data_IF_770238308124
#
_entry.id   IF_770238308124
#
_cell.length_a   1.000
_cell.length_b   1.000
_cell.length_c   1.000
_cell.angle_alpha   90.00
_cell.angle_beta   90.00
_cell.angle_gamma   90.00
#
_symmetry.space_group_name_H-M   'P 1'
#
loop_
_entity.id
_entity.type
_entity.pdbx_description
1 polymer ?
#
# COMPACT_ATOMS: atom_id res chain seq x y z
N UNK A 1 1.44 10.89 23.61
CA UNK A 1 2.89 10.39 23.52
C UNK A 1 3.74 9.63 22.21
N UNK A 2 4.46 10.14 21.69
CA UNK A 2 4.75 9.79 20.88
C UNK A 2 6.04 8.86 21.16
N UNK A 3 6.54 7.87 21.11
CA UNK A 3 7.53 7.01 21.49
C UNK A 3 8.86 7.46 20.81
N UNK A 4 9.51 7.30 21.30
CA UNK A 4 11.00 7.89 20.50
C UNK A 4 11.31 6.53 19.63
N UNK A 5 11.11 5.30 19.63
CA UNK A 5 10.95 4.54 18.17
C UNK A 5 10.24 4.48 17.86
N UNK A 6 9.07 5.04 17.21
CA UNK A 6 8.26 5.70 16.36
C UNK A 6 9.00 6.61 15.24
N UNK A 7 9.37 7.46 15.88
CA UNK A 7 10.29 8.55 15.40
C UNK A 7 11.40 8.50 14.71
N UNK A 8 12.36 7.24 15.06
CA UNK A 8 13.45 6.66 14.20
C UNK A 8 13.40 5.73 13.52
N UNK A 9 12.09 4.98 13.65
CA UNK A 9 11.56 3.45 12.91
C UNK A 9 12.28 3.79 11.50
N UNK A 10 12.54 3.30 11.24
CA UNK A 10 12.78 2.97 9.16
C UNK A 10 11.51 2.19 8.50
N UNK A 11 10.92 3.74 8.14
CA UNK A 11 10.19 3.14 7.40
C UNK A 11 10.45 2.18 5.87
N UNK A 12 11.71 2.08 5.58
CA UNK A 12 11.89 1.49 4.47
C UNK A 12 13.38 0.91 4.59
N UNK A 13 14.19 -0.07 3.90
CA UNK A 13 15.15 -0.33 4.01
C UNK A 13 16.34 0.83 3.77
N UNK A 14 15.84 1.25 2.83
CA UNK A 14 16.39 2.81 2.11
C UNK A 14 16.73 3.83 2.90
N UNK A 15 15.68 3.96 4.88
CA UNK A 15 15.83 4.71 5.55
C UNK A 15 16.78 4.02 7.08
N UNK A 16 17.22 2.94 6.68
CA UNK A 16 17.83 2.33 8.14
C UNK A 16 19.43 2.82 8.07
N UNK A 17 19.63 3.47 8.99
CA UNK A 17 20.83 4.20 9.16
C UNK A 17 22.08 2.84 9.49
N UNK A 18 21.68 1.73 9.58
CA UNK A 18 22.26 0.12 9.83
C UNK A 18 22.24 -0.53 8.61
N UNK A 19 23.22 -1.12 8.41
CA UNK A 19 23.68 -2.51 7.79
C UNK A 19 22.91 -2.29 5.93
N UNK A 20 23.44 -1.00 5.73
CA UNK A 20 22.93 -0.55 4.18
C UNK A 20 23.43 -1.51 3.09
N UNK A 21 24.58 -2.41 3.67
CA UNK A 21 24.67 -3.31 2.86
C UNK A 21 23.83 -4.62 2.84
N UNK A 22 23.18 -4.74 2.97
CA UNK A 22 22.58 -5.95 3.73
C UNK A 22 21.32 -5.72 3.00
N UNK A 23 20.99 -4.47 2.79
CA UNK A 23 19.97 -4.18 2.30
C UNK A 23 19.50 -3.93 0.78
N UNK A 24 20.99 -3.79 0.28
CA UNK A 24 21.09 -3.27 -0.96
C UNK A 24 21.43 -5.08 -1.16
N UNK A 25 22.14 -5.94 -0.99
CA UNK A 25 22.33 -7.01 -1.30
C UNK A 25 20.70 -7.81 -1.16
N UNK A 26 19.57 -7.25 -0.31
CA UNK A 26 18.50 -8.56 -0.78
C UNK A 26 17.43 -7.80 -2.03
N UNK A 27 18.07 -6.89 -2.40
CA UNK A 27 17.42 -5.80 -3.76
C UNK A 27 18.13 -6.82 -4.85
N UNK A 28 18.96 -6.63 -4.76
CA UNK A 28 19.98 -7.37 -5.87
C UNK A 28 19.67 -8.77 -5.98
N UNK A 29 19.36 -9.83 -4.60
CA UNK A 29 19.46 -10.94 -4.60
C UNK A 29 17.92 -11.59 -5.31
N UNK A 30 16.61 -10.38 -5.12
CA UNK A 30 15.63 -10.64 -6.06
C UNK A 30 16.11 -10.31 -7.38
N UNK A 31 16.56 -9.41 -8.36
CA UNK A 31 17.09 -9.04 -9.44
C UNK A 31 17.74 -10.37 -9.75
N UNK A 32 18.79 -10.78 -9.02
CA UNK A 32 19.30 -12.47 -9.46
C UNK A 32 18.56 -13.74 -9.82
N UNK A 33 17.39 -13.81 -8.84
CA UNK A 33 16.72 -14.70 -8.67
C UNK A 33 15.94 -14.50 -9.80
N UNK A 34 15.45 -13.45 -10.17
CA UNK A 34 14.54 -13.54 -11.39
C UNK A 34 15.59 -13.65 -12.61
N UNK A 35 16.55 -13.05 -12.95
CA UNK A 35 17.78 -13.12 -14.31
C UNK A 35 17.37 -14.91 -14.45
N UNK A 36 18.03 -15.48 -13.33
CA UNK A 36 18.06 -16.53 -13.16
C UNK A 36 16.82 -17.78 -13.89
N UNK A 37 15.00 -17.21 -12.92
CA UNK A 37 14.17 -17.59 -13.58
C UNK A 37 14.18 -17.35 -15.18
N UNK A 38 13.93 -16.28 -15.86
CA UNK A 38 13.82 -16.18 -16.95
C UNK A 38 14.80 -16.44 -17.85
N UNK A 39 16.61 -16.52 -17.24
CA UNK A 39 17.46 -17.41 -17.92
C UNK A 39 16.86 -19.15 -18.20
N UNK A 40 16.47 -19.85 -17.35
CA UNK A 40 16.06 -20.74 -17.40
C UNK A 40 15.28 -21.25 -18.22
N UNK A 41 13.92 -20.56 -18.74
CA UNK A 41 12.85 -20.40 -19.29
C UNK A 41 13.03 -20.07 -20.65
N UNK A 42 14.91 -19.84 -21.18
CA UNK A 42 15.21 -19.12 -22.08
C UNK A 42 14.94 -17.90 -22.42
N UNK A 43 14.26 -17.21 -21.55
CA UNK A 43 14.11 -15.39 -21.88
C UNK A 43 15.17 -14.40 -21.19
N UNK A 44 15.80 -13.52 -21.85
CA UNK A 44 16.31 -12.51 -21.29
C UNK A 44 15.91 -11.00 -21.08
N UNK A 45 15.97 -11.34 -19.53
CA UNK A 45 15.27 -10.30 -18.92
C UNK A 45 16.08 -8.67 -18.52
N UNK A 46 15.60 -7.79 -19.21
CA UNK A 46 16.99 -6.46 -18.67
C UNK A 46 16.81 -6.37 -17.32
N UNK A 47 18.19 -5.75 -17.30
CA UNK A 47 18.25 -5.09 -15.85
C UNK A 47 18.03 -4.19 -14.91
N UNK A 48 17.28 -3.05 -15.80
CA UNK A 48 16.62 -2.12 -15.30
C UNK A 48 15.26 -2.84 -15.08
N UNK A 49 14.74 -3.14 -15.65
CA UNK A 49 12.84 -3.93 -15.32
C UNK A 49 13.08 -4.93 -14.81
N UNK A 50 14.27 -5.67 -14.36
CA UNK A 50 14.04 -6.50 -12.85
C UNK A 50 14.61 -6.19 -11.69
N UNK A 51 15.02 -4.45 -11.76
CA UNK A 51 15.24 -4.02 -10.27
C UNK A 51 13.95 -2.90 -10.29
N UNK A 52 13.46 -2.44 -11.17
CA UNK A 52 11.87 -2.43 -10.91
C UNK A 52 10.91 -3.08 -10.37
N UNK A 53 10.69 -4.28 -10.84
CA UNK A 53 9.82 -5.13 -10.43
C UNK A 53 10.46 -5.07 -8.95
N UNK A 54 11.56 -5.62 -8.35
CA UNK A 54 12.32 -5.97 -6.97
C UNK A 54 11.93 -4.62 -6.38
N UNK A 55 11.52 -3.13 -6.71
CA UNK A 55 11.06 -2.13 -6.34
C UNK A 55 9.70 -2.08 -5.82
N UNK A 56 8.80 -2.67 -7.02
CA UNK A 56 7.62 -2.85 -6.58
C UNK A 56 6.80 -3.80 -5.94
N UNK A 57 7.60 -4.98 -5.90
CA UNK A 57 7.20 -6.12 -4.94
C UNK A 57 7.71 -6.21 -3.74
N UNK A 58 8.29 -4.99 -3.03
CA UNK A 58 7.60 -4.90 -1.83
C UNK A 58 9.18 -5.70 -0.87
N UNK A 59 9.62 -6.58 -1.47
CA UNK A 59 11.21 -6.99 -1.08
C UNK A 59 10.26 -9.16 -0.90
N UNK A 60 8.83 -8.82 -1.79
CA UNK A 60 8.19 -10.11 -1.55
C UNK A 60 8.32 -11.28 -2.64
N UNK A 61 9.26 -11.84 -2.73
CA UNK A 61 10.14 -12.71 -3.88
C UNK A 61 8.82 -13.20 -4.52
N UNK A 62 7.58 -13.78 -4.11
CA UNK A 62 6.47 -14.61 -4.94
C UNK A 62 5.91 -13.79 -5.57
N UNK A 63 5.61 -12.34 -5.08
CA UNK A 63 5.03 -11.35 -5.56
C UNK A 63 5.87 -10.76 -6.77
N UNK A 64 7.25 -10.66 -6.51
CA UNK A 64 8.17 -10.27 -7.86
C UNK A 64 7.94 -11.65 -9.11
N UNK A 65 8.34 -12.92 -8.51
CA UNK A 65 7.57 -13.57 -9.59
C UNK A 65 6.66 -13.38 -10.37
N UNK A 66 5.77 -13.41 -9.89
CA UNK A 66 4.15 -13.18 -10.46
C UNK A 66 4.42 -11.76 -11.22
N UNK A 67 4.79 -10.82 -10.72
CA UNK A 67 4.86 -9.55 -11.74
C UNK A 67 5.91 -9.64 -12.96
N UNK A 68 6.64 -10.49 -12.66
CA UNK A 68 7.52 -10.90 -14.17
C UNK A 68 6.64 -11.72 -15.01
N UNK A 69 5.76 -13.03 -14.52
CA UNK A 69 5.11 -13.51 -15.44
C UNK A 69 4.43 -12.58 -16.21
N UNK A 70 3.37 -12.03 -15.22
CA UNK A 70 2.33 -11.30 -16.09
C UNK A 70 2.87 -9.98 -16.84
N UNK A 71 4.70 -9.63 -16.90
CA UNK A 71 5.08 -8.65 -17.89
C UNK A 71 5.48 -9.51 -19.29
N UNK A 72 5.47 -10.69 -18.97
CA UNK A 72 5.64 -11.13 -19.94
C UNK A 72 4.96 -12.02 -20.60
N UNK A 73 3.50 -11.95 -20.53
CA UNK A 73 1.96 -12.19 -20.65
C UNK A 73 1.88 -11.08 -21.35
N UNK A 74 2.04 -9.77 -21.10
CA UNK A 74 1.87 -8.68 -21.68
C UNK A 74 2.26 -8.48 -23.12
N UNK A 75 3.65 -8.29 -23.29
CA UNK A 75 4.56 -7.84 -23.92
C UNK A 75 5.69 -9.19 -23.77
N UNK A 76 6.51 -9.75 -25.30
CA UNK A 76 7.41 -10.19 -25.04
C UNK A 76 8.01 -9.79 -26.63
N UNK A 77 9.09 -9.49 -27.03
CA UNK A 77 10.35 -9.60 -25.51
C UNK A 77 10.01 -8.63 -24.70
N UNK A 78 10.91 -8.17 -23.79
CA UNK A 78 10.64 -7.76 -22.92
C UNK A 78 11.76 -6.46 -22.53
N UNK A 79 10.76 -5.07 -22.23
CA UNK A 79 11.11 -3.86 -22.40
C UNK A 79 11.60 -2.99 -21.51
N UNK A 80 12.78 -2.63 -21.39
CA UNK A 80 13.49 -2.04 -20.12
C UNK A 80 12.16 -1.02 -19.94
N UNK A 81 11.12 -0.09 -20.39
CA UNK A 81 10.22 0.70 -20.09
C UNK A 81 8.68 0.57 -20.17
N UNK A 82 8.77 -1.22 -20.04
CA UNK A 82 8.00 -1.60 -20.04
C UNK A 82 7.27 -1.40 -18.34
N UNK A 83 5.67 -1.12 -18.77
CA UNK A 83 5.05 -1.13 -17.12
C UNK A 83 4.44 -2.10 -17.01
N UNK A 84 4.61 -2.29 -15.40
CA UNK A 84 4.32 -3.62 -14.50
C UNK A 84 2.96 -3.70 -14.06
N UNK A 85 2.20 -4.46 -14.26
CA UNK A 85 0.80 -4.11 -13.89
C UNK A 85 0.96 -4.70 -12.58
N UNK A 86 -0.12 -3.78 -11.88
CA UNK A 86 -0.67 -4.12 -10.55
C UNK A 86 -1.46 -4.76 -10.43
N UNK A 87 -1.36 -5.72 -9.33
CA UNK A 87 -1.94 -6.90 -8.93
C UNK A 87 -3.82 -5.91 -8.85
N UNK A 88 -4.94 -6.47 -9.72
CA UNK A 88 -6.80 -5.74 -9.56
C UNK A 88 -6.73 -5.38 -8.00
N UNK A 89 -6.44 -5.88 -6.74
CA UNK A 89 -6.56 -6.07 -5.38
C UNK A 89 -5.90 -4.55 -4.79
N UNK A 90 -4.54 -4.52 -5.33
CA UNK A 90 -3.93 -3.12 -5.44
C UNK A 90 -4.56 -1.60 -5.93
N UNK A 91 -5.04 -1.97 -7.36
CA UNK A 91 -5.60 -0.96 -8.19
C UNK A 91 -7.14 -0.47 -7.22
N UNK A 92 -7.78 -1.67 -7.30
CA UNK A 92 -9.02 -1.65 -6.18
C UNK A 92 -8.99 -0.88 -4.96
N UNK A 93 -7.73 -1.42 -4.07
CA UNK A 93 -7.33 -0.46 -2.85
C UNK A 93 -6.82 1.17 -3.11
N UNK A 94 -6.61 1.45 -3.83
CA UNK A 94 -6.13 2.65 -4.37
C UNK A 94 -7.81 3.39 -5.11
N UNK A 95 -8.25 3.04 -5.74
CA UNK A 95 -9.62 3.31 -5.95
C UNK A 95 -10.58 3.41 -4.96
N UNK A 96 -10.25 2.71 -3.98
CA UNK A 96 -11.52 3.14 -2.42
C UNK A 96 -10.74 4.17 -2.08
N UNK A 97 -9.54 4.00 -2.00
CA UNK A 97 -8.98 5.10 -1.11
C UNK A 97 -9.12 6.69 -1.28
N UNK A 98 -8.94 6.37 -2.69
CA UNK A 98 -9.33 8.06 -3.58
C UNK A 98 -10.70 8.54 -3.50
N UNK A 99 -11.68 7.39 -3.59
CA UNK A 99 -12.91 7.47 -3.39
C UNK A 99 -13.36 7.64 -1.85
N UNK A 100 -12.84 7.58 -0.96
CA UNK A 100 -12.68 7.93 0.43
C UNK A 100 -12.62 9.42 0.94
N UNK A 101 -11.68 9.59 -0.53
CA UNK A 101 -10.70 11.55 0.39
C UNK A 101 -11.74 11.66 -0.91
N UNK A 102 -12.43 11.83 -1.45
CA UNK A 102 -13.16 12.72 -2.84
C UNK A 102 -14.85 13.04 -2.42
N UNK A 103 -15.44 11.97 -1.78
CA UNK A 103 -16.33 11.95 -1.70
C UNK A 103 -17.00 11.27 0.17
N UNK A 104 -16.91 12.43 1.06
CA UNK A 104 -17.53 12.03 2.72
C UNK A 104 -18.99 12.27 2.51
N UNK A 105 -20.21 11.35 1.32
CA UNK A 105 -21.54 11.21 1.65
C UNK A 105 -22.04 9.62 2.10
N UNK A 106 -22.70 9.41 2.79
CA UNK A 106 -23.45 8.30 3.60
C UNK A 106 -23.73 7.49 2.16
N UNK A 107 -24.24 8.02 1.08
CA UNK A 107 -25.45 7.16 -0.06
C UNK A 107 -24.11 6.37 -1.03
N UNK A 108 -22.75 7.06 -0.74
CA UNK A 108 -21.72 6.11 -1.37
C UNK A 108 -21.55 4.94 -0.88
N UNK A 109 -21.33 4.85 0.34
CA UNK A 109 -21.50 4.20 1.50
C UNK A 109 -22.19 2.82 2.03
N UNK A 110 -22.97 2.32 1.04
CA UNK A 110 -23.81 1.19 1.32
C UNK A 110 -23.21 0.19 0.00
N UNK A 111 -21.76 0.03 0.49
CA UNK A 111 -21.00 -1.34 0.26
C UNK A 111 -20.51 -2.44 0.88
N UNK A 112 -21.83 -3.06 1.59
CA UNK A 112 -20.83 -4.43 2.05
C UNK A 112 -20.41 -5.42 0.99
N UNK A 113 -21.07 -5.09 -0.07
CA UNK A 113 -20.52 -5.54 -1.16
C UNK A 113 -18.59 -5.56 -1.16
N UNK A 114 -18.41 -4.62 -1.22
CA UNK A 114 -16.78 -3.93 -1.47
C UNK A 114 -16.06 -4.88 -0.45
N UNK A 115 -15.97 -5.06 1.07
CA UNK A 115 -15.08 -5.11 1.82
C UNK A 115 -15.60 -6.78 2.08
N UNK A 116 -16.05 -7.26 1.52
CA UNK A 116 -16.07 -8.83 1.33
C UNK A 116 -14.86 -9.52 0.78
N UNK A 117 -14.20 -8.65 -0.17
CA UNK A 117 -12.98 -9.18 -1.06
C UNK A 117 -11.88 -8.55 -0.09
N UNK A 118 -11.32 -7.94 0.48
CA UNK A 118 -10.58 -6.95 0.99
C UNK A 118 -10.54 -7.77 2.81
N UNK A 119 -11.61 -8.53 3.23
CA UNK A 119 -11.24 -8.76 4.69
C UNK A 119 -9.85 -9.52 5.26
N UNK A 120 -9.56 -10.25 4.58
CA UNK A 120 -8.87 -11.64 4.63
C UNK A 120 -7.08 -11.24 4.72
N UNK A 121 -7.12 -10.17 4.15
CA UNK A 121 -5.35 -10.00 3.50
C UNK A 121 -5.07 -8.18 3.27
N UNK A 122 -5.89 -7.72 3.41
CA UNK A 122 -5.41 -6.23 2.98
C UNK A 122 -5.56 -4.77 4.04
N UNK A 123 -6.31 -5.18 5.39
CA UNK A 123 -6.62 -4.13 6.32
C UNK A 123 -5.33 -2.80 6.46
N UNK A 124 -4.10 -3.52 6.47
CA UNK A 124 -2.43 -2.77 6.46
C UNK A 124 -2.57 -1.65 5.20
N UNK A 125 -2.95 -2.74 3.67
CA UNK A 125 -2.51 -1.83 3.05
C UNK A 125 -3.71 -1.05 2.75
N UNK A 126 -4.91 -0.77 2.79
CA UNK A 126 -5.64 0.37 2.69
C UNK A 126 -5.20 1.56 3.90
N UNK A 127 -4.63 1.01 4.93
CA UNK A 127 -4.33 1.71 5.75
C UNK A 127 -3.54 2.68 5.32
N UNK A 128 -2.11 2.21 4.67
CA UNK A 128 -1.10 2.43 3.98
C UNK A 128 -1.39 3.73 3.09
N UNK A 129 -2.69 3.35 2.51
CA UNK A 129 -3.24 4.25 0.99
C UNK A 129 -3.47 5.76 1.69
N UNK A 130 -4.55 5.08 2.64
CA UNK A 130 -5.28 6.22 3.37
C UNK A 130 -4.22 7.46 3.94
N UNK A 131 -3.09 6.99 4.31
CA UNK A 131 -2.02 7.84 5.12
C UNK A 131 -1.22 8.42 4.47
N UNK A 132 -1.16 7.87 2.78
CA UNK A 132 -0.76 8.80 1.76
C UNK A 132 -1.40 9.75 1.57
N UNK A 133 -2.37 9.83 1.27
CA UNK A 133 -3.28 11.12 1.17
C UNK A 133 -3.73 12.04 2.32
N UNK A 134 -3.33 11.88 3.66
CA UNK A 134 -3.43 13.12 4.31
C UNK A 134 -2.61 13.79 4.88
N UNK A 135 -2.67 14.82 5.23
CA UNK A 135 -1.19 16.00 5.79
C UNK A 135 -0.94 15.64 7.35
N UNK A 136 0.18 15.98 7.67
CA UNK A 136 1.24 15.35 8.57
C UNK A 136 0.39 15.80 10.00
N UNK A 137 -0.39 16.28 9.90
CA UNK A 137 -0.84 16.63 11.29
C UNK A 137 -1.97 15.37 10.99
N UNK A 138 -2.78 15.34 10.43
CA UNK A 138 -4.01 14.27 10.27
C UNK A 138 -3.66 12.81 10.54
N UNK A 139 -2.02 12.41 10.00
CA UNK A 139 -1.49 10.90 9.61
C UNK A 139 -1.07 10.40 11.40
N UNK A 140 -1.02 11.78 12.30
CA UNK A 140 -1.13 10.93 13.82
C UNK A 140 -2.16 10.65 13.90
N UNK A 141 -3.68 11.25 13.83
CA UNK A 141 -4.84 10.89 14.50
C UNK A 141 -5.47 9.58 13.65
N UNK A 142 -5.07 9.86 12.52
CA UNK A 142 -5.07 8.44 11.88
C UNK A 142 -4.87 7.10 11.76
N UNK A 143 -3.34 6.95 12.02
CA UNK A 143 -2.91 6.25 12.60
C UNK A 143 -2.97 5.50 13.85
N UNK A 144 -3.42 5.94 14.45
CA UNK A 144 -4.01 5.89 16.41
C UNK A 144 -5.58 4.88 16.08
N UNK A 145 -5.92 5.95 14.79
CA UNK A 145 -7.58 5.02 14.63
C UNK A 145 -7.62 3.88 14.14
N UNK A 146 -6.58 3.74 12.99
CA UNK A 146 -6.52 2.44 12.23
C UNK A 146 -5.34 0.94 13.16
N UNK A 147 -4.52 1.66 14.30
CA UNK A 147 -4.44 0.51 14.98
C UNK A 147 -5.33 0.25 15.97
N UNK A 148 -6.60 1.05 16.43
CA UNK A 148 -7.53 0.90 17.37
C UNK A 148 -8.25 -0.49 15.94
N UNK A 149 -8.96 0.19 15.20
CA UNK A 149 -9.81 -1.12 14.70
C UNK A 149 -9.34 -1.91 13.72
N UNK A 150 -7.63 -2.06 13.61
CA UNK A 150 -7.02 -3.39 13.11
C UNK A 150 -6.88 -4.72 14.73
N UNK A 151 -6.47 -3.82 15.81
CA UNK A 151 -7.11 -4.55 16.86
C UNK A 151 -8.00 -5.24 16.64
N UNK A 152 -9.09 -4.58 16.92
CA UNK A 152 -10.58 -4.85 16.86
C UNK A 152 -10.78 -5.76 16.06
N UNK A 153 -10.70 -5.96 14.79
CA UNK A 153 -10.68 -6.53 13.44
C UNK A 153 -10.06 -8.31 14.16
N UNK A 154 -8.70 -8.03 14.52
CA UNK A 154 -8.34 -9.54 15.34
C UNK A 154 -8.79 -10.35 16.52
N UNK A 155 -9.85 -9.69 16.91
CA UNK A 155 -10.70 -9.89 18.53
C UNK A 155 -12.43 -10.18 18.05
N UNK A 156 -12.92 -9.77 16.29
CA UNK A 156 -13.71 -9.71 16.67
C UNK A 156 -14.15 -10.91 15.36
N UNK A 157 -15.67 -11.45 15.41
CA UNK A 157 -15.90 -12.06 14.13
C UNK A 157 -16.71 -11.77 13.18
N UNK A 158 -16.59 -10.33 13.11
CA UNK A 158 -16.76 -9.71 11.57
C UNK A 158 -16.25 -8.41 11.61
N UNK A 159 -14.97 -8.85 10.60
CA UNK A 159 -14.50 -7.97 10.53
C UNK A 159 -14.71 -6.44 9.36
N UNK A 160 -15.91 -6.96 8.92
CA UNK A 160 -16.19 -5.60 7.69
C UNK A 160 -17.03 -4.66 9.01
N UNK A 161 -17.99 -5.15 9.78
CA UNK A 161 -18.32 -3.55 10.19
C UNK A 161 -17.02 -2.75 11.10
N UNK A 162 -15.73 -3.73 11.55
CA UNK A 162 -14.66 -2.76 12.12
C UNK A 162 -14.30 -1.88 10.97
N UNK A 163 -14.07 -2.38 9.72
CA UNK A 163 -13.06 -1.37 8.78
C UNK A 163 -14.78 -0.40 8.24
N UNK A 164 -16.27 -0.85 8.24
CA UNK A 164 -16.64 0.20 8.26
C UNK A 164 -16.93 1.65 9.17
N UNK A 165 -17.16 0.46 10.07
CA UNK A 165 -16.78 1.84 11.54
C UNK A 165 -15.24 2.66 11.31
N UNK A 166 -14.17 2.20 10.88
CA UNK A 166 -12.85 2.72 10.71
C UNK A 166 -13.17 3.76 9.77
N UNK A 167 -13.40 3.72 8.54
CA UNK A 167 -13.95 4.37 7.18
C UNK A 167 -14.98 5.71 7.46
N UNK A 168 -15.90 5.16 8.12
CA UNK A 168 -16.70 6.12 8.73
C UNK A 168 -16.14 7.44 9.48
N UNK A 169 -15.29 6.69 10.35
CA UNK A 169 -14.59 7.98 11.56
C UNK A 169 -13.62 8.22 11.03
N UNK A 170 -12.81 7.61 9.75
CA UNK A 170 -12.14 8.88 9.02
C UNK A 170 -12.47 9.71 7.96
N UNK A 171 -14.11 9.54 7.65
CA UNK A 171 -14.55 10.84 6.73
C UNK A 171 -15.22 11.68 7.78
N UNK A 172 -15.46 11.50 8.94
CA UNK A 172 -16.07 12.32 9.79
C UNK A 172 -15.01 13.07 10.16
N UNK A 173 -13.73 12.86 10.59
CA UNK A 173 -12.22 13.73 10.89
C UNK A 173 -11.92 13.86 9.68
N UNK A 174 -11.49 13.67 8.27
CA UNK A 174 -11.22 14.20 7.45
C UNK A 174 -12.12 15.42 6.98
N UNK A 175 -13.42 15.19 7.01
CA UNK A 175 -14.15 16.19 6.66
C UNK A 175 -14.17 17.69 7.41
N UNK A 176 -14.10 17.12 8.96
CA UNK A 176 -13.92 18.38 9.91
C UNK A 176 -12.74 19.40 9.70
N UNK A 177 -11.75 18.45 9.48
CA UNK A 177 -10.08 18.81 8.74
C UNK A 177 -10.22 19.62 7.82
N UNK A 178 -10.66 19.38 6.65
CA UNK A 178 -10.96 19.83 5.63
C UNK A 178 -12.01 21.68 5.72
N UNK A 179 -12.87 21.30 6.60
CA UNK A 179 -14.01 22.39 6.93
C UNK A 179 -13.23 23.55 7.94
N UNK A 180 -12.53 23.00 8.78
CA UNK A 180 -11.36 23.79 9.78
C UNK A 180 -10.29 24.28 9.00
N UNK A 181 -9.64 23.99 8.29
CA UNK A 181 -8.64 24.52 7.13
C UNK A 181 -9.12 25.88 5.94
N UNK A 182 -10.33 25.28 5.78
CA UNK A 182 -11.34 26.29 4.48
C UNK A 182 -11.68 27.52 5.27
N UNK A 183 -11.74 27.56 6.79
CA UNK A 183 -12.35 28.76 7.49
C UNK A 183 -10.96 29.33 7.97
N UNK A 184 -10.25 28.48 7.95
CA UNK A 184 -8.76 28.95 8.72
C UNK A 184 -8.05 30.19 7.48
N UNK A 185 -8.11 30.28 5.90
CA UNK A 185 -7.95 30.99 4.64
C UNK A 185 -8.90 31.40 4.34
N UNK A 186 -10.48 32.07 5.21
CA UNK A 186 -11.07 32.90 4.76
C UNK A 186 -11.07 34.05 5.71
N UNK A 187 -9.80 34.07 6.77
CA UNK A 187 -9.90 34.95 7.53
C UNK A 187 -8.33 35.44 7.64
#
# INVERSE_FOLDING_TARGET
>A
MSLWLDKYRPSSLNKLDYHKEQASQLKNLICTVLINVCKKEGLSLPAELAKKIAEKSGRNLRKALLMCEACRVQQLPFSADQDIPETDWEVYLRETANAIVSQQSPQRYCISSRYNKIASEAGTGLLSELLNNCDGHLKGEVSQMAAYYEHRLQLGSKAIYHLEAFVAKFMAVYKRFMEDGLEAMMF
#
